data_IF_516801892905
#
_entry.id   IF_516801892905
#
_cell.length_a   1.000
_cell.length_b   1.000
_cell.length_c   1.000
_cell.angle_alpha   90.00
_cell.angle_beta   90.00
_cell.angle_gamma   90.00
#
_symmetry.space_group_name_H-M   'P 1'
#
loop_
_entity.id
_entity.type
_entity.pdbx_description
1 polymer ?
#
# COMPACT_ATOMS: atom_id res chain seq x y z
N UNK A 1 -38.01 0.39 -2.26
CA UNK A 1 -37.29 0.74 -0.66
C UNK A 1 -36.09 0.34 -1.04
N UNK A 2 -34.99 0.93 -1.18
CA UNK A 2 -33.58 1.09 -1.70
C UNK A 2 -33.05 0.43 -0.65
N UNK A 3 -32.79 -0.95 -0.24
CA UNK A 3 -31.87 -1.42 0.87
C UNK A 3 -30.65 -0.85 0.58
N UNK A 4 -30.13 0.69 1.10
CA UNK A 4 -28.92 0.86 1.32
C UNK A 4 -28.03 -0.35 2.48
N UNK A 5 -27.72 -1.24 1.69
CA UNK A 5 -26.48 -1.57 2.70
C UNK A 5 -25.78 -1.15 3.32
N UNK A 6 -25.45 -1.24 4.55
CA UNK A 6 -24.80 0.08 5.31
C UNK A 6 -23.58 -0.76 5.59
N UNK A 7 -22.59 -0.31 5.20
CA UNK A 7 -21.00 -0.62 5.27
C UNK A 7 -21.17 -0.99 6.77
N UNK A 8 -20.96 -2.40 6.64
CA UNK A 8 -20.62 -2.94 8.22
C UNK A 8 -19.81 -2.22 9.17
N UNK A 9 -19.65 -2.72 10.24
CA UNK A 9 -18.70 -2.50 11.59
C UNK A 9 -17.01 -3.64 10.85
N UNK A 10 -17.36 -4.59 10.40
CA UNK A 10 -16.35 -5.37 9.32
C UNK A 10 -15.72 -4.76 8.41
N UNK A 11 -16.35 -4.26 7.78
CA UNK A 11 -16.13 -3.28 6.75
C UNK A 11 -15.20 -1.82 6.88
N UNK A 12 -15.81 -1.28 8.01
CA UNK A 12 -14.72 -0.25 8.63
C UNK A 12 -13.80 -0.44 9.08
N UNK A 13 -13.50 -1.60 9.38
CA UNK A 13 -12.35 -2.37 10.21
C UNK A 13 -11.27 -2.63 9.12
N UNK A 14 -11.84 -3.26 8.27
CA UNK A 14 -11.08 -3.56 6.96
C UNK A 14 -10.57 -2.42 6.60
N UNK A 15 -10.91 -1.56 6.23
CA UNK A 15 -10.51 0.07 5.95
C UNK A 15 -9.51 0.52 6.84
N UNK A 16 -9.84 0.43 8.09
CA UNK A 16 -8.68 0.53 9.16
C UNK A 16 -7.24 -0.16 9.14
N UNK A 17 -7.63 -1.77 8.62
CA UNK A 17 -6.25 -2.89 8.03
C UNK A 17 -5.75 -2.25 7.15
N UNK A 18 -6.52 -2.15 5.89
CA UNK A 18 -5.51 -1.38 4.84
C UNK A 18 -4.65 0.15 4.96
N UNK A 19 -5.32 0.88 6.12
CA UNK A 19 -4.69 2.03 6.08
C UNK A 19 -3.51 1.59 7.10
N UNK A 20 -3.45 0.79 7.84
CA UNK A 20 -2.40 -0.03 8.73
C UNK A 20 -1.03 -0.56 7.69
N UNK A 21 -1.29 -1.18 6.49
CA UNK A 21 -0.63 -1.68 5.38
C UNK A 21 -0.24 -0.99 5.04
N UNK A 22 -0.62 0.30 4.39
CA UNK A 22 0.16 2.05 3.53
C UNK A 22 1.10 2.17 4.91
N UNK A 23 0.68 2.39 5.68
CA UNK A 23 1.73 2.61 7.12
C UNK A 23 2.91 1.98 7.18
N UNK A 24 2.55 1.09 7.22
CA UNK A 24 4.25 -0.14 7.35
C UNK A 24 4.98 -0.32 6.00
N UNK A 25 4.26 -0.23 5.19
CA UNK A 25 5.34 0.23 4.03
C UNK A 25 5.53 1.20 3.66
N UNK A 26 5.17 2.56 4.36
CA UNK A 26 5.84 3.30 4.40
C UNK A 26 7.09 3.32 5.34
N UNK A 27 6.79 2.59 6.33
CA UNK A 27 7.91 3.02 7.32
C UNK A 27 9.48 1.88 6.87
N UNK A 28 8.83 1.03 5.91
CA UNK A 28 10.00 0.38 5.19
C UNK A 28 10.70 0.81 4.34
N UNK A 29 10.10 1.62 3.33
CA UNK A 29 10.88 2.78 2.56
C UNK A 29 11.15 3.64 2.84
N UNK A 30 11.12 4.55 4.05
CA UNK A 30 11.64 5.39 5.17
C UNK A 30 13.18 4.41 5.44
N UNK A 31 12.86 3.08 6.18
CA UNK A 31 13.77 2.75 6.15
C UNK A 31 15.08 2.29 5.58
N UNK A 32 14.89 1.74 4.45
CA UNK A 32 15.28 2.02 3.26
C UNK A 32 16.13 3.06 2.63
N UNK A 33 14.93 4.23 2.80
CA UNK A 33 15.75 5.38 2.21
C UNK A 33 17.02 6.00 3.09
N UNK A 34 16.99 5.59 4.39
CA UNK A 34 18.24 5.61 5.59
C UNK A 34 19.17 5.23 5.39
N UNK A 35 18.90 4.01 5.13
CA UNK A 35 19.85 2.57 4.90
C UNK A 35 20.86 2.95 3.47
N UNK A 36 20.37 3.43 2.83
CA UNK A 36 21.00 3.64 0.99
C UNK A 36 21.26 4.79 1.13
N UNK A 37 21.60 5.41 2.12
CA UNK A 37 21.58 7.00 2.12
C UNK A 37 23.01 7.61 1.24
N UNK A 38 24.13 6.66 1.29
CA UNK A 38 25.18 6.82 0.54
C UNK A 38 24.81 7.03 -1.01
N UNK A 39 23.92 6.31 -1.21
CA UNK A 39 23.92 6.58 -2.62
C UNK A 39 22.16 7.51 -2.81
N UNK A 40 22.54 8.86 -3.20
CA UNK A 40 21.02 9.86 -2.85
C UNK A 40 20.27 9.65 -3.95
N UNK A 41 20.53 9.17 -5.16
CA UNK A 41 19.40 9.06 -6.11
C UNK A 41 18.31 7.79 -5.50
N UNK A 42 18.81 6.83 -5.59
CA UNK A 42 18.40 5.82 -4.60
C UNK A 42 17.68 6.24 -3.22
N UNK A 43 18.71 7.02 -2.29
CA UNK A 43 17.64 7.06 -0.99
C UNK A 43 16.49 8.38 -1.24
N UNK A 44 16.54 9.15 -2.14
CA UNK A 44 15.28 9.80 -2.98
C UNK A 44 14.38 9.38 -3.54
N UNK A 45 14.35 8.00 -4.28
CA UNK A 45 13.56 7.06 -4.98
C UNK A 45 12.65 6.40 -3.58
N UNK A 46 13.35 5.66 -2.77
CA UNK A 46 12.63 5.52 -1.40
C UNK A 46 11.72 6.38 -0.43
N UNK A 47 12.50 7.54 -0.33
CA UNK A 47 11.70 8.82 0.42
C UNK A 47 10.34 9.18 -0.32
N UNK A 48 10.48 9.26 -1.76
CA UNK A 48 9.56 9.24 -2.11
C UNK A 48 8.33 8.35 -2.71
N UNK A 49 8.82 7.12 -2.31
CA UNK A 49 7.98 5.84 -2.75
C UNK A 49 7.23 6.24 -1.36
N UNK A 50 7.89 6.14 0.36
CA UNK A 50 7.67 6.52 0.87
C UNK A 50 6.50 7.63 1.08
N UNK A 51 6.83 8.38 1.22
CA UNK A 51 5.21 9.64 1.18
C UNK A 51 4.43 9.50 0.29
N UNK A 52 4.19 8.76 -0.55
CA UNK A 52 3.22 8.23 -1.29
C UNK A 52 2.70 6.84 -0.98
N UNK A 53 3.04 6.18 -0.38
CA UNK A 53 2.21 5.28 0.84
C UNK A 53 1.68 6.09 2.11
N UNK A 54 2.21 7.17 2.79
CA UNK A 54 1.29 8.01 3.35
C UNK A 54 0.24 8.18 2.97
N UNK A 55 0.03 8.63 1.69
CA UNK A 55 -0.83 9.39 0.64
C UNK A 55 -1.86 8.56 0.57
N UNK A 56 -1.45 7.49 0.64
CA UNK A 56 -2.63 6.04 0.41
C UNK A 56 -2.75 5.57 1.29
N UNK A 57 -2.15 5.72 3.18
CA UNK A 57 -2.61 5.14 4.37
C UNK A 57 -4.01 6.82 4.86
N UNK A 58 -3.72 7.63 4.18
CA UNK A 58 -4.55 9.05 4.44
C UNK A 58 -6.22 8.55 3.69
N UNK A 59 -6.07 8.06 2.64
CA UNK A 59 -6.49 8.01 1.72
C UNK A 59 -7.58 7.00 2.52
N UNK A 60 -7.44 5.65 3.07
CA UNK A 60 -7.90 4.99 3.45
C UNK A 60 -8.26 4.89 5.03
N UNK A 61 -7.60 6.63 5.42
CA UNK A 61 -8.02 6.85 6.77
C UNK A 61 -9.18 8.06 6.32
N UNK A 62 -8.88 8.05 5.54
CA UNK A 62 -10.57 9.46 5.16
C UNK A 62 -12.22 8.40 5.19
N UNK A 63 -11.33 7.26 4.34
CA UNK A 63 -12.94 6.24 3.89
C UNK A 63 -13.10 5.79 5.23
N UNK A 64 -12.44 5.31 6.26
CA UNK A 64 -12.37 4.79 8.07
C UNK A 64 -13.66 6.51 8.35
N UNK A 65 -12.77 7.20 8.18
CA UNK A 65 -13.48 8.41 8.98
C UNK A 65 -15.09 9.19 8.66
N UNK A 66 -15.36 8.41 7.11
CA UNK A 66 -16.78 8.72 6.72
C UNK A 66 -17.35 7.00 7.10
N UNK A 67 -17.19 6.79 7.79
CA UNK A 67 -17.94 5.57 7.96
C UNK A 67 -17.61 4.40 6.42
N UNK A 68 -17.11 4.45 5.50
CA UNK A 68 -17.18 3.77 4.53
C UNK A 68 -18.36 4.28 3.61
N UNK A 69 -19.07 5.48 3.82
CA UNK A 69 -19.55 6.67 2.65
C UNK A 69 -19.11 7.15 1.83
N UNK A 70 -19.83 7.07 0.53
CA UNK A 70 -19.86 6.71 -1.06
C UNK A 70 -18.49 5.46 -1.22
N UNK A 71 -18.52 5.00 -0.45
CA UNK A 71 -18.11 3.37 -1.01
C UNK A 71 -19.54 2.12 -0.83
N UNK A 72 -19.73 1.82 -1.73
CA UNK A 72 -20.74 0.47 -2.17
C UNK A 72 -20.54 -0.73 -1.43
N UNK A 73 -19.77 -1.33 -1.64
CA UNK A 73 -19.32 -2.52 -1.11
C UNK A 73 -17.63 -2.61 -0.95
N UNK A 74 -17.15 -3.66 -0.29
CA UNK A 74 -15.88 -4.04 -0.26
C UNK A 74 -16.32 -5.53 -1.08
N UNK A 75 -14.66 -5.73 -1.82
CA UNK A 75 -14.23 -7.40 -1.98
C UNK A 75 -13.79 -8.68 -1.21
N UNK A 76 -12.98 -7.71 -0.46
CA UNK A 76 -12.18 -8.69 0.55
C UNK A 76 -12.99 -8.43 2.25
N UNK A 77 -12.16 -9.74 2.62
CA UNK A 77 -12.41 -10.19 3.75
C UNK A 77 -11.75 -9.97 4.70
N UNK A 78 -12.34 -10.04 6.30
CA UNK A 78 -11.02 -9.78 7.45
C UNK A 78 -10.46 -10.42 7.56
N UNK A 79 -10.48 -12.01 6.71
CA UNK A 79 -9.39 -12.81 6.83
C UNK A 79 -8.54 -12.54 6.58
N UNK A 80 -8.77 -12.13 5.20
CA UNK A 80 -7.69 -12.08 3.94
C UNK A 80 -6.87 -10.26 4.42
N UNK A 81 -7.72 -9.44 4.58
CA UNK A 81 -6.82 -8.23 5.34
C UNK A 81 -6.20 -8.40 6.25
N UNK A 82 -6.04 -8.89 7.29
CA UNK A 82 -5.43 -9.58 8.53
C UNK A 82 -4.34 -10.18 7.92
N UNK A 83 -4.30 -11.14 6.98
CA UNK A 83 -3.34 -11.83 6.58
C UNK A 83 -2.26 -11.42 5.65
N UNK A 84 -2.87 -10.09 4.78
CA UNK A 84 -2.20 -9.18 4.44
C UNK A 84 -1.10 -8.80 5.03
N UNK A 85 -1.98 -7.91 6.13
CA UNK A 85 -1.37 -7.10 6.93
C UNK A 85 -0.26 -7.34 7.90
N UNK A 86 -0.29 -9.11 8.21
CA UNK A 86 0.62 -10.10 9.10
C UNK A 86 1.92 -10.19 8.20
N UNK A 87 1.71 -10.79 6.88
CA UNK A 87 2.87 -10.81 6.09
C UNK A 87 3.71 -9.24 5.75
N UNK A 88 3.25 -8.33 5.81
CA UNK A 88 3.55 -7.08 5.29
C UNK A 88 4.33 -6.83 6.85
N UNK A 89 3.99 -6.76 7.82
CA UNK A 89 4.54 -6.65 9.00
C UNK A 89 6.02 -7.40 9.03
N UNK A 90 5.45 -9.21 9.18
CA UNK A 90 6.49 -10.01 8.83
C UNK A 90 7.89 -9.45 8.26
N UNK A 91 7.46 -9.00 6.75
CA UNK A 91 8.56 -8.57 5.49
C UNK A 91 9.19 -8.05 6.49
N UNK A 92 8.68 -6.39 7.12
CA UNK A 92 8.62 -5.16 7.43
C UNK A 92 10.22 -6.27 9.15
N UNK A 93 9.76 -6.51 9.93
CA UNK A 93 10.11 -7.42 10.69
C UNK A 93 11.97 -7.68 10.57
N UNK A 94 11.51 -8.49 9.38
CA UNK A 94 12.50 -9.76 9.11
C UNK A 94 13.76 -8.81 7.74
N UNK A 95 13.10 -7.58 7.89
CA UNK A 95 14.36 -6.74 7.22
C UNK A 95 14.92 -5.90 8.10
N UNK A 96 14.18 -5.29 9.41
CA UNK A 96 14.91 -4.84 10.77
C UNK A 96 15.81 -5.72 11.30
N UNK A 97 16.04 -7.08 11.01
CA UNK A 97 16.70 -8.04 11.58
C UNK A 97 17.82 -8.36 10.97
N UNK A 98 17.87 -8.78 9.62
CA UNK A 98 18.53 -8.70 8.91
C UNK A 98 18.42 -7.60 7.63
N UNK A 99 20.22 -7.06 7.60
CA UNK A 99 20.24 -6.17 6.58
C UNK A 99 20.71 -6.82 5.41
N UNK A 100 19.52 -5.96 4.40
CA UNK A 100 19.59 -6.48 3.03
C UNK A 100 20.74 -5.97 2.31
N UNK A 101 20.87 -6.16 1.26
CA UNK A 101 21.96 -5.58 -0.08
C UNK A 101 20.66 -4.83 -0.45
N UNK A 102 21.48 -3.88 -1.65
CA UNK A 102 20.57 -3.23 -1.99
C UNK A 102 20.07 -3.89 -3.14
N UNK A 103 20.36 -4.75 -4.02
CA UNK A 103 19.94 -5.89 -4.80
C UNK A 103 18.56 -6.24 -3.94
N UNK A 104 18.63 -6.64 -3.10
CA UNK A 104 18.02 -7.76 -2.54
C UNK A 104 16.23 -6.49 -1.95
N UNK A 105 16.86 -5.35 -1.22
CA UNK A 105 15.79 -4.66 -1.32
C UNK A 105 15.02 -3.89 -1.82
N UNK A 106 15.73 -4.13 -3.19
CA UNK A 106 14.31 -3.76 -4.73
C UNK A 106 13.67 -4.87 -5.11
N UNK A 107 14.21 -5.91 -4.98
CA UNK A 107 14.06 -7.45 -5.54
C UNK A 107 12.88 -7.38 -4.13
N UNK A 108 12.87 -7.10 -2.78
CA UNK A 108 11.85 -7.53 -1.96
C UNK A 108 10.87 -6.43 -2.08
N UNK A 109 11.13 -4.65 -2.47
CA UNK A 109 9.96 -4.11 -2.58
C UNK A 109 8.97 -3.93 -3.99
N UNK A 110 9.78 -4.87 -4.99
CA UNK A 110 9.31 -5.30 -6.24
C UNK A 110 8.20 -5.98 -5.73
N UNK A 111 8.50 -7.07 -5.01
CA UNK A 111 7.26 -8.33 -4.82
C UNK A 111 6.14 -7.67 -3.56
N UNK A 112 6.45 -6.93 -2.68
CA UNK A 112 5.39 -6.25 -1.93
C UNK A 112 4.40 -5.47 -2.89
N UNK A 113 5.08 -4.46 -4.05
CA UNK A 113 4.07 -3.68 -4.30
C UNK A 113 3.46 -4.24 -5.27
N UNK A 114 3.54 -5.34 -5.86
CA UNK A 114 2.63 -6.35 -6.53
C UNK A 114 2.02 -6.98 -6.21
N UNK A 115 1.90 -7.59 -4.60
CA UNK A 115 1.27 -7.88 -3.49
C UNK A 115 0.65 -7.13 -3.59
N UNK A 116 0.74 -5.55 -3.33
CA UNK A 116 -0.45 -4.89 -2.07
C UNK A 116 -1.07 -3.94 -3.46
N UNK A 117 -0.31 -3.90 -4.68
CA UNK A 117 -1.63 -3.64 -5.98
C UNK A 117 -2.35 -5.04 -6.25
N UNK A 118 -2.07 -6.11 -6.01
CA UNK A 118 -3.20 -7.25 -6.38
C UNK A 118 -3.99 -7.06 -4.94
N UNK A 119 -3.63 -7.04 -3.90
CA UNK A 119 -4.81 -6.91 -2.72
C UNK A 119 -5.55 -5.61 -2.71
N UNK A 120 -4.86 -4.37 -3.56
CA UNK A 120 -5.95 -3.23 -3.61
C UNK A 120 -6.78 -2.97 -4.64
N UNK A 121 -6.58 -4.07 -6.04
CA UNK A 121 -7.27 -4.10 -6.97
C UNK A 121 -8.36 -5.06 -6.60
N UNK A 122 -8.58 -6.31 -5.57
CA UNK A 122 -8.96 -6.95 -5.16
C UNK A 122 -10.10 -6.69 -3.80
N UNK A 123 -9.53 -5.27 -3.26
CA UNK A 123 -10.64 -5.21 -1.99
C UNK A 123 -11.73 -3.54 -2.62
N UNK A 124 -11.22 -2.96 -3.38
CA UNK A 124 -12.61 -1.58 -3.52
C UNK A 124 -12.69 -2.07 -4.85
N UNK A 125 -14.59 -2.31 -4.40
CA UNK A 125 -15.62 -2.97 -5.57
C UNK A 125 -16.16 -2.01 -6.14
N UNK A 126 -16.62 -1.00 -5.69
CA UNK A 126 -17.72 0.07 -5.83
C UNK A 126 -18.07 0.96 -5.35
N UNK A 127 -18.06 2.25 -5.84
CA UNK A 127 -18.44 3.62 -5.27
C UNK A 127 -19.73 4.31 -5.85
N UNK A 128 -20.15 4.82 -4.75
CA UNK A 128 -21.48 5.91 -4.91
C UNK A 128 -21.03 6.88 -4.94
N UNK A 129 -19.92 7.62 -4.44
CA UNK A 129 -19.51 9.27 -4.47
C UNK A 129 -18.39 8.35 -5.76
N UNK A 130 -18.42 9.36 -6.76
CA UNK A 130 -17.52 9.62 -8.15
C UNK A 130 -16.28 10.32 -7.50
N UNK A 131 -15.74 11.16 -6.94
CA UNK A 131 -14.47 12.02 -6.12
C UNK A 131 -13.57 10.72 -5.32
N UNK A 132 -14.78 10.36 -4.42
CA UNK A 132 -13.83 9.26 -3.57
C UNK A 132 -13.20 8.01 -4.81
N UNK A 133 -14.04 7.63 -5.76
CA UNK A 133 -13.71 6.39 -7.21
C UNK A 133 -12.63 7.22 -7.53
N UNK A 134 -12.37 8.46 -7.76
CA UNK A 134 -11.09 8.67 -8.50
C UNK A 134 -10.06 8.90 -7.41
N UNK A 135 -10.00 8.87 -6.44
CA UNK A 135 -9.02 8.93 -5.52
C UNK A 135 -8.43 7.77 -5.64
N UNK A 136 -9.27 6.39 -5.25
CA UNK A 136 -8.76 5.22 -4.90
C UNK A 136 -8.55 4.55 -6.23
N UNK A 137 -8.81 4.75 -7.87
CA UNK A 137 -8.09 4.67 -9.03
C UNK A 137 -6.84 5.61 -9.18
N UNK A 138 -7.08 6.62 -8.93
CA UNK A 138 -5.14 7.60 -8.73
C UNK A 138 -3.89 6.52 -7.98
N UNK A 139 -4.47 5.99 -6.77
CA UNK A 139 -3.66 5.20 -5.58
C UNK A 139 -3.55 4.31 -6.71
N UNK A 140 -4.70 3.34 -7.10
CA UNK A 140 -4.05 2.15 -7.89
C UNK A 140 -3.51 2.41 -8.88
N UNK A 141 -3.35 3.57 -9.37
CA UNK A 141 -1.98 4.33 -10.54
C UNK A 141 -1.10 4.18 -10.24
N UNK A 142 -0.82 4.90 -9.10
CA UNK A 142 0.31 4.81 -8.04
C UNK A 142 0.97 3.75 -8.06
N UNK A 143 0.92 2.75 -7.54
CA UNK A 143 1.14 1.53 -7.18
C UNK A 143 1.94 0.67 -8.54
N UNK A 144 0.85 0.75 -9.91
CA UNK A 144 1.79 0.69 -11.09
C UNK A 144 3.00 1.45 -11.58
N UNK A 145 3.20 2.36 -10.85
CA UNK A 145 3.90 3.54 -11.20
C UNK A 145 5.74 3.23 -10.00
N UNK A 146 5.01 2.39 -9.08
CA UNK A 146 6.16 2.14 -8.28
C UNK A 146 6.69 0.70 -8.96
N UNK A 147 5.72 0.02 -8.96
CA UNK A 147 6.47 -0.87 -9.85
C UNK A 147 7.12 -1.00 -10.57
N UNK A 148 6.94 -0.04 -11.96
CA UNK A 148 7.73 0.22 -12.97
C UNK A 148 9.19 0.83 -12.78
N UNK A 149 9.03 1.72 -11.78
CA UNK A 149 10.05 2.58 -11.04
C UNK A 149 11.43 1.66 -10.63
N UNK A 150 10.48 0.97 -9.39
CA UNK A 150 11.66 -0.38 -9.24
C UNK A 150 11.63 -1.13 -9.62
N UNK A 151 11.43 -1.72 -10.85
CA UNK A 151 11.82 -2.58 -11.83
C UNK A 151 12.77 -2.01 -12.67
N UNK A 152 12.79 -0.37 -13.15
CA UNK A 152 13.81 0.31 -13.84
C UNK A 152 15.31 0.27 -13.06
N UNK A 153 14.38 0.73 -11.76
CA UNK A 153 16.19 0.72 -11.14
C UNK A 153 16.70 -0.66 -11.17
N UNK A 154 16.13 -1.60 -10.75
CA UNK A 154 16.47 -3.01 -10.45
C UNK A 154 17.43 -3.68 -11.74
N UNK A 155 17.12 -2.92 -12.93
CA UNK A 155 17.38 -3.31 -13.99
C UNK A 155 18.91 -2.79 -14.56
N UNK A 156 18.42 -0.92 -14.20
CA UNK A 156 19.90 -0.06 -14.69
C UNK A 156 21.14 -0.49 -13.96
N UNK A 157 20.70 -1.30 -12.31
CA UNK A 157 21.66 -1.09 -11.43
C UNK A 157 22.74 -2.47 -11.62
N UNK A 158 21.58 -3.70 -11.95
CA UNK A 158 21.68 -5.07 -11.46
C UNK A 158 22.21 -5.84 -12.69
N UNK A 159 21.65 -5.64 -13.94
CA UNK A 159 21.38 -6.23 -15.21
C UNK A 159 21.95 -5.40 -16.17
#
# INVERSE_FOLDING_TARGET
>A
MTNDAKFSITDIHILDICCKIEETCADLYRYFSKTYADSPQISALWEKTAKEEDSHAEHFRLAYRLQGRGIRSLKTDMNQANKTLTMVQGIYESVLKSPQTLKDALWFAIQLELLISEYHMNTLADFDDKNLERLFSSMMNNDKDHISMLEKSYKELFE
#
